data_IF_786897757543
#
_entry.id   IF_786897757543
#
_cell.length_a   1.000
_cell.length_b   1.000
_cell.length_c   1.000
_cell.angle_alpha   90.00
_cell.angle_beta   90.00
_cell.angle_gamma   90.00
#
_symmetry.space_group_name_H-M   'P 1'
#
loop_
_entity.id
_entity.type
_entity.pdbx_description
1 polymer ?
#
# COMPACT_ATOMS: atom_id res chain seq x y z
N UNK A 1 41.37 -42.84 -25.73
CA UNK A 1 41.24 -42.44 -24.47
C UNK A 1 41.20 -40.80 -23.52
N UNK A 2 42.31 -40.19 -24.52
CA UNK A 2 42.47 -39.04 -23.72
C UNK A 2 41.43 -38.08 -24.75
N UNK A 3 40.67 -38.52 -26.10
CA UNK A 3 39.89 -37.77 -26.83
C UNK A 3 38.52 -37.58 -25.86
N UNK A 4 38.44 -38.73 -25.30
CA UNK A 4 37.04 -38.97 -24.90
C UNK A 4 36.38 -38.39 -23.52
N UNK A 5 37.76 -38.16 -22.88
CA UNK A 5 37.70 -36.91 -21.43
C UNK A 5 37.51 -35.31 -21.97
N UNK A 6 37.84 -35.35 -23.14
CA UNK A 6 37.92 -33.83 -23.79
C UNK A 6 36.06 -33.57 -23.76
N UNK A 7 36.01 -34.66 -24.71
CA UNK A 7 34.02 -34.19 -25.30
C UNK A 7 33.23 -34.82 -24.13
N UNK A 8 33.85 -34.87 -22.92
CA UNK A 8 32.75 -35.10 -21.90
C UNK A 8 33.07 -33.74 -21.02
N UNK A 9 34.13 -33.24 -21.05
CA UNK A 9 34.33 -31.91 -20.44
C UNK A 9 33.59 -30.99 -20.94
N UNK A 10 33.34 -31.18 -22.62
CA UNK A 10 32.86 -29.71 -23.35
C UNK A 10 31.42 -29.80 -23.23
N UNK A 11 31.09 -31.14 -23.37
CA UNK A 11 29.32 -31.52 -22.99
C UNK A 11 28.90 -30.63 -21.93
N UNK A 12 29.55 -31.14 -20.53
CA UNK A 12 29.16 -30.58 -19.23
C UNK A 12 29.35 -29.46 -18.83
N UNK A 13 30.42 -28.47 -20.00
CA UNK A 13 30.53 -26.89 -19.88
C UNK A 13 29.14 -26.27 -20.61
N UNK A 14 29.20 -26.92 -21.64
CA UNK A 14 27.65 -26.49 -22.72
C UNK A 14 26.63 -26.87 -21.60
N UNK A 15 26.09 -27.49 -20.91
CA UNK A 15 24.81 -27.86 -20.46
C UNK A 15 24.80 -27.41 -19.15
N UNK A 16 25.78 -26.89 -18.25
CA UNK A 16 25.94 -25.92 -17.19
C UNK A 16 25.60 -24.59 -18.09
N UNK A 17 26.29 -23.93 -18.89
CA UNK A 17 25.83 -23.01 -19.74
C UNK A 17 24.38 -22.75 -20.25
N UNK A 18 24.11 -23.81 -20.65
CA UNK A 18 22.63 -23.86 -21.39
C UNK A 18 21.61 -23.14 -20.10
N UNK A 19 22.00 -24.23 -18.78
CA UNK A 19 20.98 -24.14 -17.69
C UNK A 19 21.26 -22.79 -17.20
N UNK A 20 22.39 -22.16 -16.67
CA UNK A 20 22.26 -20.77 -16.40
C UNK A 20 21.68 -19.87 -17.24
N UNK A 21 21.61 -19.91 -18.65
CA UNK A 21 20.68 -18.96 -19.68
C UNK A 21 19.39 -18.81 -19.39
N UNK A 22 18.92 -20.28 -19.20
CA UNK A 22 17.10 -20.69 -18.88
C UNK A 22 16.87 -19.87 -17.86
N UNK A 23 18.05 -20.49 -16.47
CA UNK A 23 17.33 -19.69 -15.36
C UNK A 23 17.29 -18.25 -15.34
N UNK A 24 18.35 -17.50 -15.66
CA UNK A 24 18.28 -16.29 -16.35
C UNK A 24 17.27 -16.00 -17.20
N UNK A 25 16.77 -16.66 -18.23
CA UNK A 25 15.55 -15.75 -18.94
C UNK A 25 14.11 -16.25 -18.33
N UNK A 26 14.28 -17.10 -17.59
CA UNK A 26 12.83 -17.26 -16.17
C UNK A 26 12.80 -16.63 -15.26
N UNK A 27 13.93 -16.29 -14.65
CA UNK A 27 13.99 -15.20 -13.90
C UNK A 27 13.40 -13.73 -14.51
N UNK A 28 13.82 -13.51 -15.32
CA UNK A 28 13.84 -12.24 -16.17
C UNK A 28 12.45 -12.19 -16.87
N UNK A 29 11.56 -13.37 -17.00
CA UNK A 29 10.33 -13.61 -17.10
C UNK A 29 9.24 -13.03 -16.68
N UNK A 30 9.70 -13.75 -15.11
CA UNK A 30 8.86 -13.62 -14.02
C UNK A 30 8.94 -12.31 -13.33
N UNK A 31 10.17 -11.41 -13.35
CA UNK A 31 10.27 -9.84 -13.44
C UNK A 31 9.14 -8.95 -14.19
N UNK A 32 9.28 -9.55 -15.29
CA UNK A 32 8.27 -9.01 -16.20
C UNK A 32 6.46 -8.91 -16.18
N UNK A 33 6.66 -10.06 -15.37
CA UNK A 33 5.50 -10.92 -15.40
C UNK A 33 4.74 -10.10 -14.17
N UNK A 34 5.35 -10.06 -12.97
CA UNK A 34 5.13 -9.17 -11.90
C UNK A 34 4.57 -7.38 -12.14
N UNK A 35 6.18 -7.21 -13.10
CA UNK A 35 5.93 -5.42 -13.47
C UNK A 35 4.54 -5.10 -14.29
N UNK A 36 4.11 -6.42 -14.98
CA UNK A 36 2.82 -6.49 -15.82
C UNK A 36 1.67 -6.34 -15.00
N UNK A 37 1.60 -7.23 -13.84
CA UNK A 37 0.94 -7.57 -12.72
C UNK A 37 0.70 -6.39 -11.98
N UNK A 38 1.73 -5.58 -11.49
CA UNK A 38 1.41 -4.42 -10.71
C UNK A 38 0.90 -3.01 -11.83
N UNK A 39 0.97 -3.43 -12.59
CA UNK A 39 0.86 -2.15 -13.80
C UNK A 39 1.72 -1.32 -14.15
N UNK A 40 2.70 -1.46 -14.16
CA UNK A 40 4.25 -0.73 -14.10
C UNK A 40 4.39 -0.69 -15.58
N UNK A 41 3.99 -0.84 -16.46
CA UNK A 41 3.87 -0.79 -18.10
C UNK A 41 2.21 0.22 -18.22
N UNK A 42 1.42 -0.21 -17.55
CA UNK A 42 0.30 0.57 -17.77
C UNK A 42 0.52 2.11 -16.89
N UNK A 43 0.71 2.01 -15.86
CA UNK A 43 0.91 3.78 -15.30
C UNK A 43 1.84 4.21 -15.63
N UNK A 44 3.08 3.63 -15.29
CA UNK A 44 4.07 3.91 -14.80
C UNK A 44 4.56 4.94 -16.00
N UNK A 45 4.92 3.81 -16.88
CA UNK A 45 5.32 3.87 -18.73
C UNK A 45 5.14 5.04 -18.81
N UNK A 46 3.24 4.86 -19.12
CA UNK A 46 3.24 6.29 -20.03
C UNK A 46 3.67 8.04 -19.04
N UNK A 47 3.64 7.36 -17.63
CA UNK A 47 3.84 8.53 -16.83
C UNK A 47 4.90 9.30 -17.16
N UNK A 48 6.07 8.20 -17.13
CA UNK A 48 7.26 9.00 -17.37
C UNK A 48 7.87 8.89 -18.84
N UNK A 49 6.97 8.56 -19.73
CA UNK A 49 7.15 9.21 -20.90
C UNK A 49 6.53 10.41 -21.34
N UNK A 50 5.15 10.80 -20.78
CA UNK A 50 4.80 11.99 -20.89
C UNK A 50 5.48 13.21 -19.82
N UNK A 51 5.59 12.79 -18.91
CA UNK A 51 7.37 13.75 -18.32
C UNK A 51 8.24 13.48 -18.55
N UNK A 52 8.97 12.79 -19.69
CA UNK A 52 10.29 13.35 -19.88
C UNK A 52 10.20 14.18 -21.56
N UNK A 53 8.85 14.00 -21.83
CA UNK A 53 8.87 14.67 -23.21
C UNK A 53 8.08 15.99 -22.60
N UNK A 54 7.61 16.30 -21.57
CA UNK A 54 7.09 17.93 -21.44
C UNK A 54 8.40 18.43 -20.88
N UNK A 55 9.21 17.84 -19.79
CA UNK A 55 10.49 17.94 -19.04
C UNK A 55 11.01 18.50 -20.56
N UNK A 56 11.63 17.74 -21.63
CA UNK A 56 12.07 18.02 -22.56
C UNK A 56 11.78 19.28 -23.19
N UNK A 57 10.46 19.67 -23.55
CA UNK A 57 9.98 20.51 -23.91
C UNK A 57 9.93 21.47 -23.52
N UNK A 58 9.53 21.76 -22.51
CA UNK A 58 9.87 23.38 -21.59
C UNK A 58 11.74 23.62 -21.21
N UNK A 59 11.86 22.82 -21.03
CA UNK A 59 13.61 22.77 -20.81
C UNK A 59 14.35 23.69 -22.47
N UNK A 60 13.53 22.98 -23.35
CA UNK A 60 14.19 23.76 -24.92
C UNK A 60 13.07 25.12 -25.11
N UNK A 61 12.08 25.22 -25.08
CA UNK A 61 11.35 26.20 -24.87
C UNK A 61 11.65 27.41 -24.11
N UNK A 62 12.41 27.23 -23.05
CA UNK A 62 12.87 28.42 -22.38
C UNK A 62 12.01 28.77 -21.52
N UNK A 63 10.80 28.61 -21.66
CA UNK A 63 9.18 29.62 -21.20
C UNK A 63 9.79 29.70 -19.66
N UNK A 64 10.59 29.00 -18.84
CA UNK A 64 10.67 29.85 -17.27
C UNK A 64 12.54 30.08 -17.50
N UNK A 65 13.11 30.21 -17.83
CA UNK A 65 14.09 30.64 -17.98
C UNK A 65 15.28 29.70 -17.71
N UNK A 66 16.40 30.28 -16.42
CA UNK A 66 17.29 29.16 -15.75
C UNK A 66 16.31 28.41 -14.32
N UNK A 67 15.47 28.47 -14.07
CA UNK A 67 14.53 27.66 -13.15
C UNK A 67 14.35 26.03 -13.67
N UNK A 68 15.33 25.21 -13.79
CA UNK A 68 15.30 23.91 -13.79
C UNK A 68 13.93 23.42 -12.37
N UNK A 69 14.16 23.81 -11.46
CA UNK A 69 13.21 23.27 -10.68
C UNK A 69 11.58 23.69 -10.79
N UNK A 70 11.01 24.74 -11.09
CA UNK A 70 10.04 25.27 -11.64
C UNK A 70 9.68 24.43 -12.71
N UNK A 71 10.62 23.98 -14.11
CA UNK A 71 10.23 23.49 -14.90
C UNK A 71 10.24 21.93 -14.63
N UNK A 72 10.66 21.36 -13.86
CA UNK A 72 10.27 19.86 -13.19
C UNK A 72 9.20 19.68 -12.64
N UNK A 73 8.63 20.58 -11.50
CA UNK A 73 7.39 20.71 -10.82
C UNK A 73 6.32 20.46 -12.08
N UNK A 74 6.02 21.50 -12.70
CA UNK A 74 4.90 21.91 -13.98
C UNK A 74 4.91 20.34 -15.24
N UNK A 75 5.89 20.04 -15.55
CA UNK A 75 6.19 18.52 -16.01
C UNK A 75 5.70 17.99 -15.61
N UNK A 76 6.11 17.55 -14.16
CA UNK A 76 5.61 16.30 -13.11
C UNK A 76 3.97 16.44 -12.86
N UNK A 77 3.24 18.18 -12.86
CA UNK A 77 1.94 18.12 -12.64
C UNK A 77 1.23 17.42 -13.61
N UNK A 78 1.79 18.35 -15.07
CA UNK A 78 0.88 18.26 -16.43
C UNK A 78 1.16 16.63 -16.81
N UNK A 79 2.63 16.11 -16.46
CA UNK A 79 2.27 14.23 -16.74
C UNK A 79 1.14 13.86 -15.75
N UNK A 80 0.97 14.19 -14.61
CA UNK A 80 0.07 13.27 -13.64
C UNK A 80 -1.24 13.75 -14.00
N UNK A 81 -1.79 15.30 -14.63
CA UNK A 81 -3.20 15.15 -15.45
C UNK A 81 -2.80 14.23 -16.54
N UNK A 82 -2.21 13.95 -17.23
CA UNK A 82 -2.92 13.25 -18.67
C UNK A 82 -2.53 11.45 -18.11
N UNK A 83 -2.09 11.51 -16.97
CA UNK A 83 -2.40 10.38 -16.56
C UNK A 83 -3.72 10.17 -16.24
N UNK A 84 -4.66 11.23 -15.21
CA UNK A 84 -5.79 11.07 -14.67
C UNK A 84 -6.72 10.58 -15.88
N UNK A 85 -6.34 11.49 -16.90
CA UNK A 85 -7.29 11.30 -18.61
C UNK A 85 -7.18 10.60 -19.19
N UNK A 86 -6.39 9.91 -19.41
CA UNK A 86 -5.80 8.50 -20.47
C UNK A 86 -6.64 7.53 -19.72
N UNK A 87 -7.69 6.76 -21.02
CA UNK A 87 -8.75 6.22 -20.51
C UNK A 87 -7.90 4.83 -20.25
N UNK A 88 -7.03 4.13 -20.03
CA UNK A 88 -6.34 2.79 -19.95
C UNK A 88 -6.55 2.04 -18.80
N UNK A 89 -7.55 1.53 -18.92
CA UNK A 89 -8.10 0.56 -17.44
C UNK A 89 -9.12 1.69 -16.36
N UNK A 90 -9.33 0.78 -15.12
CA UNK A 90 -10.33 1.54 -14.29
C UNK A 90 -9.70 2.88 -13.63
N UNK A 91 -10.55 3.61 -14.26
CA UNK A 91 -10.25 5.04 -14.46
C UNK A 91 -9.33 5.58 -13.20
N UNK A 92 -8.08 6.17 -13.34
CA UNK A 92 -7.29 6.29 -12.17
C UNK A 92 -8.05 7.46 -11.33
N UNK A 93 -8.75 7.87 -11.97
CA UNK A 93 -9.64 9.46 -11.22
C UNK A 93 -10.45 8.31 -10.39
N UNK A 94 -10.99 7.47 -10.49
CA UNK A 94 -12.39 6.80 -9.89
C UNK A 94 -11.28 6.08 -8.52
N UNK A 95 -10.42 6.10 -9.25
CA UNK A 95 -9.43 5.13 -7.70
C UNK A 95 -8.58 6.28 -6.83
N UNK A 96 -8.52 7.54 -7.37
CA UNK A 96 -7.96 8.50 -6.50
C UNK A 96 -8.89 9.03 -5.77
N UNK A 97 -10.57 9.19 -6.52
CA UNK A 97 -11.08 9.83 -5.78
C UNK A 97 -12.43 8.70 -4.64
N UNK A 98 -12.14 7.80 -4.74
CA UNK A 98 -12.23 6.56 -3.69
C UNK A 98 -10.93 6.14 -2.76
N UNK A 99 -10.04 6.72 -2.73
CA UNK A 99 -8.70 6.67 -2.22
C UNK A 99 -8.74 7.89 -1.41
N UNK A 100 -9.00 9.20 -1.89
CA UNK A 100 -9.04 10.74 -1.31
C UNK A 100 -10.36 10.36 -0.06
N UNK A 101 -11.70 10.02 -0.83
CA UNK A 101 -12.41 9.84 0.05
C UNK A 101 -12.74 8.87 1.20
N UNK A 102 -12.15 7.52 0.92
CA UNK A 102 -11.94 7.21 2.07
C UNK A 102 -10.80 7.13 3.10
N UNK A 103 -9.83 7.85 2.65
CA UNK A 103 -8.63 8.52 3.39
C UNK A 103 -8.93 10.00 4.24
N UNK A 104 -10.13 10.62 3.66
CA UNK A 104 -10.58 11.38 4.39
C UNK A 104 -11.91 11.36 5.84
N UNK A 105 -12.62 10.19 5.12
CA UNK A 105 -13.23 9.22 6.35
C UNK A 105 -12.23 8.63 7.31
N UNK A 106 -11.10 8.36 6.81
CA UNK A 106 -10.29 7.55 8.10
C UNK A 106 -9.69 8.75 9.10
N UNK A 107 -9.36 9.42 8.47
CA UNK A 107 -8.84 11.24 9.31
C UNK A 107 -10.10 11.88 9.97
N UNK A 108 -11.14 11.83 9.58
CA UNK A 108 -11.96 12.05 10.05
C UNK A 108 -12.20 11.22 11.36
N UNK A 109 -12.46 10.10 11.29
CA UNK A 109 -12.12 8.95 12.68
C UNK A 109 -11.11 8.88 13.55
N UNK A 110 -10.45 9.14 12.66
CA UNK A 110 -9.05 9.49 13.97
C UNK A 110 -9.30 10.42 14.31
N UNK A 111 -9.61 11.74 13.96
CA UNK A 111 -10.11 13.43 14.72
C UNK A 111 -10.80 12.84 15.73
N UNK A 112 -12.40 12.03 15.32
CA UNK A 112 -13.24 11.82 16.13
C UNK A 112 -13.12 10.97 17.50
N UNK A 113 -12.62 9.89 17.28
CA UNK A 113 -11.95 8.96 18.17
C UNK A 113 -10.72 9.84 19.46
N UNK A 114 -9.77 10.72 18.81
CA UNK A 114 -9.11 11.76 19.31
C UNK A 114 -9.80 12.87 20.44
N UNK A 115 -10.97 13.47 19.91
CA UNK A 115 -11.55 14.05 20.48
C UNK A 115 -12.48 13.08 21.91
N UNK A 116 -13.24 12.50 21.44
CA UNK A 116 -13.47 11.38 22.64
C UNK A 116 -12.60 11.18 23.40
N UNK A 117 -11.48 10.51 23.01
CA UNK A 117 -10.47 10.63 24.29
C UNK A 117 -9.91 11.58 24.86
N UNK A 118 -9.97 12.76 24.48
CA UNK A 118 -9.54 13.99 24.69
C UNK A 118 -10.79 14.55 26.03
N UNK A 119 -12.03 14.04 25.66
CA UNK A 119 -13.33 14.29 26.20
C UNK A 119 -13.15 13.37 27.88
N UNK A 120 -12.77 12.16 27.15
CA UNK A 120 -12.85 11.31 28.73
C UNK A 120 -11.43 11.85 29.47
N UNK A 121 -10.74 12.32 28.95
CA UNK A 121 -9.17 12.71 29.72
C UNK A 121 -9.76 13.81 30.21
N UNK A 122 -10.58 14.97 29.71
CA UNK A 122 -10.80 16.17 30.66
C UNK A 122 -11.94 16.08 31.65
N UNK A 123 -12.75 14.92 31.18
CA UNK A 123 -14.22 14.48 31.92
C UNK A 123 -13.49 14.19 33.76
N UNK A 124 -12.51 14.05 34.31
CA UNK A 124 -12.26 12.91 35.31
C UNK A 124 -12.70 11.64 35.45
N UNK A 125 -13.38 10.96 34.09
CA UNK A 125 -13.82 9.84 33.98
C UNK A 125 -12.56 8.74 33.70
N UNK A 126 -11.27 9.01 33.64
CA UNK A 126 -10.51 8.39 32.97
C UNK A 126 -9.20 8.30 34.65
N UNK A 127 -9.33 6.97 34.99
CA UNK A 127 -8.35 6.46 35.66
C UNK A 127 -7.06 7.47 36.35
N UNK A 128 -6.45 7.95 36.83
CA UNK A 128 -5.47 8.58 37.05
C UNK A 128 -4.11 8.26 36.61
N UNK A 129 -4.09 6.69 36.38
CA UNK A 129 -3.05 5.71 35.62
C UNK A 129 -2.72 5.73 33.66
N UNK A 130 -4.06 7.03 33.14
CA UNK A 130 -3.41 6.94 31.90
C UNK A 130 -2.45 7.40 31.28
N UNK A 131 -1.35 8.25 31.84
CA UNK A 131 -0.14 8.41 31.60
C UNK A 131 0.66 7.35 31.89
N UNK A 132 0.48 6.32 32.33
CA UNK A 132 1.51 4.94 32.53
C UNK A 132 1.07 3.90 31.63
N UNK A 133 -0.24 4.48 31.00
CA UNK A 133 -0.34 3.46 29.94
C UNK A 133 0.13 4.48 28.23
N UNK A 134 0.25 5.39 28.51
CA UNK A 134 1.18 5.71 26.97
C UNK A 134 2.50 5.43 27.21
N UNK A 135 3.07 5.06 28.35
CA UNK A 135 4.87 5.02 28.57
C UNK A 135 5.13 3.40 28.44
N UNK A 136 4.30 2.47 28.12
CA UNK A 136 4.26 0.80 27.87
C UNK A 136 4.14 0.24 26.48
N UNK A 137 4.14 -0.91 26.54
CA UNK A 137 4.14 -1.69 25.27
C UNK A 137 2.55 -1.33 24.93
N UNK A 138 1.55 -1.21 25.57
CA UNK A 138 0.15 -0.13 24.77
C UNK A 138 0.47 0.75 23.84
N UNK A 139 1.33 1.31 23.35
CA UNK A 139 1.30 2.14 22.42
C UNK A 139 2.28 1.57 21.32
N UNK A 140 2.56 0.71 21.41
CA UNK A 140 2.86 -0.65 20.29
C UNK A 140 1.51 -1.05 19.80
N UNK A 141 0.72 -1.30 20.67
CA UNK A 141 -0.82 -2.14 20.25
C UNK A 141 -1.73 -0.85 19.85
N UNK A 142 -1.35 0.39 19.60
CA UNK A 142 -2.69 0.93 19.77
C UNK A 142 -1.65 1.64 18.31
N UNK A 143 -0.44 1.76 18.25
CA UNK A 143 0.17 1.67 16.36
C UNK A 143 -0.10 0.79 15.70
N UNK A 144 0.09 -0.30 16.24
CA UNK A 144 0.37 -1.93 15.34
C UNK A 144 -2.09 -1.54 14.35
N UNK A 145 -2.73 -1.33 15.92
CA UNK A 145 -3.73 -1.22 15.75
C UNK A 145 -4.56 0.27 14.23
N UNK A 146 -3.74 1.32 14.28
CA UNK A 146 -3.69 2.02 13.61
C UNK A 146 -3.05 1.27 11.90
N UNK A 147 -1.92 0.90 12.23
CA UNK A 147 -1.40 0.61 10.71
C UNK A 147 -2.79 -0.14 10.20
N UNK A 148 -3.06 -0.83 11.03
CA UNK A 148 -4.10 -1.84 10.37
C UNK A 148 -5.66 -1.71 10.02
N UNK A 149 -6.22 -0.36 10.30
CA UNK A 149 -7.15 0.53 9.86
C UNK A 149 -6.23 1.17 9.08
N UNK A 150 -5.77 1.89 8.95
CA UNK A 150 -4.75 2.12 7.32
C UNK A 150 -4.72 1.18 6.32
N UNK A 151 -4.58 0.04 6.84
CA UNK A 151 -4.66 -1.20 5.67
C UNK A 151 -5.74 -1.40 5.15
N UNK A 152 -6.56 -1.27 6.32
CA UNK A 152 -8.01 -2.09 5.80
C UNK A 152 -8.96 -0.78 5.02
N UNK A 153 -8.40 0.44 5.70
CA UNK A 153 -9.05 1.54 4.49
C UNK A 153 -8.40 1.45 3.18
N UNK A 154 -7.42 1.38 2.97
CA UNK A 154 -6.76 0.82 1.87
C UNK A 154 -7.30 0.02 0.88
N UNK A 155 -7.25 -1.04 1.25
CA UNK A 155 -8.12 -2.59 0.87
C UNK A 155 -9.55 -1.96 0.60
N UNK A 156 -9.75 -1.15 1.65
CA UNK A 156 -11.84 -1.34 1.30
C UNK A 156 -11.61 -0.29 0.05
N UNK A 157 -10.86 0.40 0.26
CA UNK A 157 -11.08 1.89 -0.91
C UNK A 157 -10.61 1.12 -2.40
N UNK A 158 -10.33 -0.18 -2.74
CA UNK A 158 -10.08 -0.69 -3.95
C UNK A 158 -8.93 -0.71 -3.94
N UNK A 159 -7.70 -0.07 -2.97
CA UNK A 159 -6.46 0.07 -3.54
C UNK A 159 -5.76 -1.46 -4.03
N UNK A 160 -6.13 -2.25 -3.72
CA UNK A 160 -5.70 -3.84 -4.41
C UNK A 160 -6.32 -3.92 -5.69
N UNK A 161 -7.20 -2.98 -6.48
CA UNK A 161 -7.60 -3.32 -8.07
C UNK A 161 -6.70 -2.17 -8.36
N UNK A 162 -6.11 -1.06 -8.19
CA UNK A 162 -5.25 -0.93 -9.24
C UNK A 162 -3.49 -1.42 -9.44
N UNK A 163 -3.28 -2.58 -9.22
CA UNK A 163 -2.27 -3.66 -8.93
C UNK A 163 -2.95 -5.16 -9.41
N UNK A 164 -3.42 -4.65 -10.73
CA UNK A 164 -3.97 -5.55 -11.35
C UNK A 164 -3.86 -7.86 -11.29
N UNK A 165 -2.37 -7.62 -11.01
CA UNK A 165 -2.05 -8.95 -10.06
C UNK A 165 -1.73 -9.05 -8.86
N UNK A 166 -2.38 -7.90 -8.25
CA UNK A 166 -2.38 -8.37 -6.53
C UNK A 166 -3.92 -8.59 -6.47
N UNK A 167 -4.62 -9.15 -7.33
CA UNK A 167 -5.76 -9.42 -7.37
C UNK A 167 -6.46 -10.27 -6.59
N UNK A 168 -5.83 -10.38 -5.02
CA UNK A 168 -6.60 -11.04 -4.31
C UNK A 168 -8.02 -10.65 -3.95
N UNK A 169 -9.03 -11.47 -4.62
CA UNK A 169 -10.01 -11.42 -4.95
C UNK A 169 -10.86 -11.09 -3.30
N UNK A 170 -11.13 -9.98 -2.94
CA UNK A 170 -11.94 -9.69 -1.94
C UNK A 170 -12.65 -10.46 -1.87
N UNK A 171 -13.38 -11.02 -2.99
CA UNK A 171 -14.20 -12.01 -3.11
C UNK A 171 -14.12 -13.54 -2.27
N UNK A 172 -12.67 -13.84 -2.77
CA UNK A 172 -11.94 -15.40 -1.98
C UNK A 172 -11.84 -15.12 -0.52
N UNK A 173 -10.86 -14.06 -0.17
CA UNK A 173 -10.85 -13.83 1.14
C UNK A 173 -11.57 -13.35 1.89
N UNK A 174 -12.49 -12.64 1.48
CA UNK A 174 -13.76 -12.28 2.43
C UNK A 174 -15.34 -12.67 2.11
N UNK A 175 -15.46 -13.30 1.07
CA UNK A 175 -16.86 -14.25 0.43
C UNK A 175 -16.80 -15.52 0.79
N UNK A 176 -15.60 -15.89 1.15
CA UNK A 176 -15.76 -17.61 2.13
C UNK A 176 -16.32 -17.07 3.34
N UNK A 177 -16.19 -15.94 3.95
CA UNK A 177 -16.58 -16.39 5.76
C UNK A 177 -18.19 -15.52 5.39
N UNK A 178 -19.28 -16.01 5.46
CA UNK A 178 -20.31 -16.47 5.23
C UNK A 178 -21.43 -15.54 4.77
N UNK A 179 -20.86 -14.71 3.29
CA UNK A 179 -21.62 -13.75 2.57
C UNK A 179 -21.49 -12.56 3.09
N UNK A 180 -20.77 -11.78 4.23
CA UNK A 180 -20.58 -10.54 4.29
C UNK A 180 -19.59 -9.66 3.48
N UNK A 181 -20.22 -8.62 3.29
CA UNK A 181 -19.53 -7.47 2.36
C UNK A 181 -18.28 -7.21 2.84
N UNK A 182 -17.46 -6.66 2.41
CA UNK A 182 -16.33 -6.26 2.90
C UNK A 182 -16.11 -4.79 3.72
N UNK A 183 -17.56 -3.96 3.47
CA UNK A 183 -18.19 -3.21 4.36
C UNK A 183 -18.02 -3.45 5.56
N UNK A 184 -19.07 -4.42 5.81
CA UNK A 184 -19.49 -5.02 6.57
C UNK A 184 -18.60 -5.52 7.65
N UNK A 185 -17.94 -6.26 7.47
CA UNK A 185 -16.75 -6.60 7.96
C UNK A 185 -15.74 -5.89 8.35
N UNK A 186 -15.31 -5.14 7.64
CA UNK A 186 -14.63 -3.76 8.64
C UNK A 186 -15.39 -2.71 9.15
N UNK A 187 -16.47 -2.57 9.38
CA UNK A 187 -17.70 -2.16 10.32
C UNK A 187 -17.74 -3.55 11.96
N UNK A 188 -17.18 -4.47 11.63
CA UNK A 188 -17.16 -5.64 12.77
C UNK A 188 -16.31 -5.44 13.36
N UNK A 189 -14.80 -5.60 12.41
CA UNK A 189 -13.88 -5.39 13.09
C UNK A 189 -13.75 -3.94 13.75
N UNK A 190 -14.28 -3.49 13.72
CA UNK A 190 -13.99 -1.98 13.74
C UNK A 190 -14.92 -2.04 15.60
N UNK A 191 -15.78 -2.32 15.17
CA UNK A 191 -16.89 -2.52 16.82
C UNK A 191 -16.33 -3.56 17.58
N UNK A 192 -15.94 -4.47 17.09
CA UNK A 192 -15.16 -5.73 18.14
C UNK A 192 -13.74 -4.93 18.38
N UNK A 193 -13.26 -4.67 17.63
CA UNK A 193 -12.08 -4.06 17.90
C UNK A 193 -12.00 -2.97 19.16
N UNK A 194 -13.00 -1.94 18.85
CA UNK A 194 -13.55 -1.02 20.35
C UNK A 194 -13.97 -1.65 21.39
N UNK A 195 -14.83 -2.52 21.20
CA UNK A 195 -15.42 -3.63 22.54
C UNK A 195 -14.49 -4.09 23.02
N UNK A 196 -13.42 -5.04 22.26
CA UNK A 196 -12.48 -5.70 23.11
C UNK A 196 -11.15 -4.23 23.92
N UNK A 197 -11.18 -3.02 23.16
CA UNK A 197 -10.23 -2.32 24.08
C UNK A 197 -10.80 -1.97 24.86
N UNK A 198 -12.63 -1.52 25.18
CA UNK A 198 -12.82 -1.33 26.32
C UNK A 198 -13.04 -2.26 27.26
N UNK A 199 -13.23 -3.20 26.66
CA UNK A 199 -13.04 -4.82 28.21
C UNK A 199 -11.99 -4.62 28.68
N UNK A 200 -10.96 -4.09 27.80
CA UNK A 200 -9.41 -4.45 28.32
C UNK A 200 -9.02 -3.45 29.23
N UNK A 201 -9.56 -2.23 28.75
CA UNK A 201 -9.69 -1.34 29.60
C UNK A 201 -10.58 -0.89 31.24
N UNK A 202 -12.16 -1.85 31.18
CA UNK A 202 -12.21 -1.95 32.32
C UNK A 202 -12.32 -2.98 33.07
N UNK A 203 -11.25 -3.82 32.67
CA UNK A 203 -10.91 -4.61 34.40
C UNK A 203 -10.37 -4.01 35.41
N UNK A 204 -10.80 -4.69 36.37
CA UNK A 204 -10.63 -3.33 37.43
C UNK A 204 -8.97 -4.35 37.69
N UNK A 205 -8.32 -3.67 38.44
CA UNK A 205 -6.54 -3.15 38.78
C UNK A 205 -6.90 -4.58 39.83
N UNK A 206 -6.07 -5.79 39.51
CA UNK A 206 -6.09 -6.86 40.41
C UNK A 206 -4.99 -6.10 41.54
N UNK A 207 -5.71 -6.06 42.55
CA UNK A 207 -4.84 -5.82 43.97
C UNK A 207 -3.74 -6.52 44.16
N UNK A 208 -2.92 -5.47 44.68
CA UNK A 208 -1.42 -6.41 45.14
C UNK A 208 -1.77 -6.81 45.71
N UNK A 209 -0.90 -8.46 45.87
CA UNK A 209 -1.03 -9.44 46.40
C UNK A 209 0.20 -8.94 47.56
N UNK A 210 -0.59 -9.08 48.57
CA UNK A 210 0.10 -8.72 50.31
C UNK A 210 0.70 -9.79 50.32
#
# INVERSE_FOLDING_TARGET
>A
MRTDILKLGLGLAFSVLMLSTVAFAQGLQDVIQIAKDVGVFQFYLPFLLSFAVLYALLLKTGVFGAQKNLVTIIALAASGFIMVYTPVGIAFSTFLANFVGNAIVVILTIIVVLIFVGMLQSGKILPENFNDIMKGNTLWLFLLLLVLIVLGVFVASGGTSIFPGLNISTKQLFGSIGGLSPTTLAIILLVVGTGIIVWLFSKPDKAPAK
#
